data_IF_611248644802
#
_entry.id   IF_611248644802
#
_cell.length_a   1.000
_cell.length_b   1.000
_cell.length_c   1.000
_cell.angle_alpha   90.00
_cell.angle_beta   90.00
_cell.angle_gamma   90.00
#
_symmetry.space_group_name_H-M   'P 1'
#
loop_
_entity.id
_entity.type
_entity.pdbx_description
1 polymer ?
#
# COMPACT_ATOMS: atom_id res chain seq x y z
N UNK A 1 -8.60 28.25 -1.62
CA UNK A 1 -6.94 28.86 -1.48
C UNK A 1 -6.22 27.33 -0.72
N UNK A 2 -5.76 26.82 -1.94
CA UNK A 2 -4.79 25.27 -1.90
C UNK A 2 -3.87 25.74 -0.90
N UNK A 3 -3.90 25.45 -0.28
CA UNK A 3 -2.67 25.26 0.99
C UNK A 3 -1.82 24.14 -0.02
N UNK A 4 -1.21 24.49 -0.81
CA UNK A 4 0.43 23.39 -1.05
C UNK A 4 0.96 23.14 0.53
N UNK A 5 0.44 22.35 1.02
CA UNK A 5 1.49 21.59 1.86
C UNK A 5 2.67 20.85 1.50
N UNK A 6 3.75 21.42 1.49
CA UNK A 6 4.83 21.02 0.90
C UNK A 6 4.62 19.51 1.39
N UNK A 7 4.83 18.42 0.75
CA UNK A 7 4.51 16.92 1.27
C UNK A 7 6.00 16.66 1.30
N UNK A 8 6.50 16.49 2.78
CA UNK A 8 7.83 15.77 2.71
C UNK A 8 8.22 14.87 1.82
N UNK A 9 9.59 15.03 1.43
CA UNK A 9 10.06 14.01 0.63
C UNK A 9 11.22 12.88 1.50
N UNK A 10 10.46 11.38 1.23
CA UNK A 10 11.95 10.58 1.53
C UNK A 10 12.64 10.88 0.79
N UNK A 11 14.55 11.43 2.16
CA UNK A 11 15.83 11.14 1.25
C UNK A 11 15.88 9.68 0.85
N UNK A 12 16.75 9.77 -0.31
CA UNK A 12 17.44 9.03 -1.03
C UNK A 12 17.37 7.58 0.20
N UNK A 13 18.21 7.85 1.44
CA UNK A 13 18.10 7.14 2.33
C UNK A 13 17.27 6.30 2.77
N UNK A 14 15.51 7.02 3.10
CA UNK A 14 14.78 6.63 3.61
C UNK A 14 13.63 5.55 2.63
N UNK A 15 14.14 5.79 1.09
CA UNK A 15 13.35 5.28 0.14
C UNK A 15 13.89 3.64 0.19
N UNK A 16 14.88 3.37 0.60
CA UNK A 16 15.63 2.05 0.83
C UNK A 16 15.34 1.28 2.28
N UNK A 17 14.91 0.26 2.27
CA UNK A 17 14.83 -0.47 3.08
C UNK A 17 16.45 -1.36 3.23
N UNK A 18 17.41 -0.45 3.97
CA UNK A 18 18.52 -1.35 4.25
C UNK A 18 19.72 -0.29 4.38
N UNK A 19 19.31 0.61 3.51
CA UNK A 19 20.86 1.48 3.66
C UNK A 19 21.47 2.58 4.83
N UNK A 20 22.25 2.13 5.48
CA UNK A 20 22.41 2.96 6.60
C UNK A 20 23.72 4.33 6.07
N UNK A 21 23.19 5.68 7.08
CA UNK A 21 23.56 6.36 6.77
C UNK A 21 24.95 6.74 7.74
N UNK A 22 25.40 5.75 8.49
CA UNK A 22 26.33 5.92 9.53
C UNK A 22 27.46 4.95 8.72
N UNK A 23 28.77 5.74 8.64
CA UNK A 23 29.89 4.68 7.71
C UNK A 23 30.15 3.60 7.81
N UNK A 24 29.55 3.63 9.66
CA UNK A 24 29.99 2.30 10.60
C UNK A 24 28.75 1.05 9.84
N UNK A 25 27.66 1.27 9.58
CA UNK A 25 27.17 0.64 9.23
C UNK A 25 26.75 -0.13 7.94
N UNK A 26 26.76 0.98 7.24
CA UNK A 26 27.40 0.56 5.58
C UNK A 26 28.82 -0.83 5.66
N UNK A 27 29.44 -0.06 6.48
CA UNK A 27 30.47 -1.51 6.41
C UNK A 27 30.63 -2.63 7.01
N UNK A 28 29.57 -2.37 8.09
CA UNK A 28 28.83 -3.49 8.68
C UNK A 28 27.85 -4.14 7.62
N UNK A 29 27.18 -3.48 7.18
CA UNK A 29 26.43 -4.51 6.22
C UNK A 29 27.14 -4.48 5.08
N UNK A 30 28.55 -4.51 4.43
CA UNK A 30 29.44 -4.78 3.24
C UNK A 30 29.78 -6.14 4.21
N UNK A 31 30.14 -6.18 5.30
CA UNK A 31 30.63 -7.34 5.85
C UNK A 31 29.76 -8.31 6.55
N UNK A 32 28.72 -8.44 6.29
CA UNK A 32 27.74 -9.03 6.63
C UNK A 32 27.47 -9.56 5.40
N UNK A 33 27.29 -8.98 4.10
CA UNK A 33 27.23 -9.79 2.92
C UNK A 33 28.45 -11.03 2.67
N UNK A 34 29.49 -10.24 2.58
CA UNK A 34 30.52 -11.38 2.21
C UNK A 34 30.96 -12.09 3.47
N UNK A 35 30.03 -12.41 4.73
CA UNK A 35 29.94 -13.20 5.91
C UNK A 35 31.24 -12.85 6.50
N UNK A 36 32.04 -12.10 6.72
CA UNK A 36 33.00 -11.85 7.57
C UNK A 36 32.62 -10.57 8.98
N UNK A 37 31.48 -10.37 8.75
CA UNK A 37 30.94 -9.71 10.41
C UNK A 37 30.68 -10.66 11.62
N UNK A 38 31.42 -10.17 12.32
CA UNK A 38 31.01 -11.09 13.68
C UNK A 38 29.70 -10.99 14.43
N UNK A 39 29.33 -11.52 15.39
CA UNK A 39 27.69 -10.89 16.24
C UNK A 39 28.17 -9.99 16.87
N UNK A 40 29.03 -9.81 17.68
CA UNK A 40 30.10 -8.25 18.53
C UNK A 40 29.60 -6.99 17.35
N UNK A 41 30.36 -7.25 16.21
CA UNK A 41 30.28 -5.97 15.01
C UNK A 41 28.87 -5.77 14.94
N UNK A 42 27.87 -6.40 14.59
CA UNK A 42 26.14 -6.54 14.11
C UNK A 42 25.62 -5.85 15.55
N UNK A 43 25.65 -6.57 16.53
CA UNK A 43 25.05 -5.91 17.53
C UNK A 43 25.53 -4.45 17.90
N UNK A 44 26.77 -3.87 18.57
CA UNK A 44 27.21 -2.68 18.36
C UNK A 44 26.70 -2.11 17.30
N UNK A 45 26.51 -2.21 15.92
CA UNK A 45 25.49 -1.24 14.75
C UNK A 45 24.62 -1.08 15.39
N UNK A 46 23.79 -2.35 15.90
CA UNK A 46 22.39 -2.17 15.76
C UNK A 46 22.42 -1.71 17.13
N UNK A 47 23.05 -1.35 18.45
CA UNK A 47 22.78 -0.53 19.70
C UNK A 47 22.88 0.97 19.84
N UNK A 48 23.87 1.41 18.01
CA UNK A 48 24.13 2.65 17.56
C UNK A 48 22.93 3.41 17.36
N UNK A 49 22.05 2.36 16.33
CA UNK A 49 20.59 2.88 15.78
C UNK A 49 19.55 3.53 17.04
N UNK A 50 19.59 5.19 16.71
CA UNK A 50 18.75 5.52 17.73
C UNK A 50 17.51 5.32 17.14
N UNK A 51 16.49 5.58 17.81
CA UNK A 51 14.65 5.31 17.50
C UNK A 51 14.67 6.72 17.18
N UNK A 52 15.65 7.93 17.14
CA UNK A 52 15.55 9.16 16.53
C UNK A 52 15.99 9.34 15.22
N UNK A 53 16.67 8.42 14.46
CA UNK A 53 17.37 8.04 13.51
C UNK A 53 16.35 8.00 12.34
N UNK A 54 14.96 7.46 12.78
CA UNK A 54 13.69 7.11 11.96
C UNK A 54 12.76 8.54 12.11
N UNK A 55 12.32 9.99 11.47
CA UNK A 55 12.03 10.55 11.89
C UNK A 55 10.18 10.10 10.95
N UNK A 56 9.61 9.72 11.89
CA UNK A 56 8.53 8.93 12.08
C UNK A 56 7.20 9.64 11.48
N UNK A 57 7.62 10.97 11.64
CA UNK A 57 6.60 12.35 11.27
C UNK A 57 6.59 11.94 9.34
N UNK A 58 8.11 12.22 8.99
CA UNK A 58 8.44 12.11 7.51
C UNK A 58 8.33 10.77 7.53
N UNK A 59 8.20 9.34 7.78
CA UNK A 59 7.42 8.62 7.22
C UNK A 59 6.34 8.42 7.15
N UNK A 60 5.51 8.51 7.90
CA UNK A 60 3.74 8.77 7.71
C UNK A 60 3.57 9.58 6.77
N UNK A 61 4.38 10.57 6.54
CA UNK A 61 3.23 11.98 5.93
C UNK A 61 4.32 11.61 4.19
N UNK A 62 5.13 11.12 4.16
CA UNK A 62 5.87 11.04 2.26
C UNK A 62 4.99 10.59 1.94
N UNK A 63 5.37 10.64 0.44
CA UNK A 63 4.39 10.03 -0.65
C UNK A 63 4.91 8.05 -0.87
N UNK A 64 4.33 7.06 -0.63
CA UNK A 64 5.17 6.01 -0.30
C UNK A 64 4.40 5.54 -1.53
N UNK A 65 5.21 5.74 -2.95
CA UNK A 65 5.04 5.23 -4.39
C UNK A 65 5.31 3.93 -4.88
N UNK A 66 4.20 2.84 -4.93
CA UNK A 66 4.79 1.66 -5.64
C UNK A 66 5.34 1.92 -6.69
N UNK A 67 6.86 0.90 -6.83
CA UNK A 67 7.94 1.45 -7.60
C UNK A 67 7.54 0.71 -8.83
N UNK A 68 6.57 -0.42 -9.23
CA UNK A 68 5.28 -1.05 -9.95
C UNK A 68 4.37 -0.01 -10.45
N UNK A 69 3.87 0.82 -10.34
CA UNK A 69 2.73 1.80 -10.45
C UNK A 69 2.81 1.87 -12.06
N UNK A 70 3.77 1.71 -13.15
CA UNK A 70 3.89 1.71 -14.64
C UNK A 70 3.08 2.89 -14.68
N UNK A 71 1.46 2.07 -15.77
CA UNK A 71 0.71 3.43 -16.26
C UNK A 71 -0.15 4.09 -15.57
N UNK A 72 -0.62 3.63 -13.83
CA UNK A 72 -1.10 3.91 -12.81
C UNK A 72 -0.31 5.00 -11.67
N UNK A 73 0.76 4.93 -12.31
CA UNK A 73 1.00 6.32 -11.23
C UNK A 73 0.90 7.50 -11.09
N UNK A 74 0.27 7.82 -12.20
CA UNK A 74 -0.41 9.44 -12.06
C UNK A 74 -1.77 9.79 -11.00
N UNK A 75 -2.56 8.73 -11.29
CA UNK A 75 -3.47 7.88 -10.46
C UNK A 75 -3.11 7.73 -9.14
N UNK A 76 -1.87 7.07 -8.77
CA UNK A 76 -2.12 6.56 -7.01
C UNK A 76 -1.08 7.63 -6.82
N UNK A 77 -0.48 8.38 -7.34
CA UNK A 77 -0.41 9.99 -6.63
C UNK A 77 -1.10 10.87 -6.53
N UNK A 78 -2.20 10.93 -7.46
CA UNK A 78 -3.37 11.93 -6.91
C UNK A 78 -4.83 11.21 -5.58
N UNK A 79 -4.58 9.64 -5.82
CA UNK A 79 -4.74 8.86 -4.19
C UNK A 79 -4.05 8.88 -3.11
N UNK A 80 -2.57 9.32 -3.11
CA UNK A 80 -2.00 9.21 -2.16
C UNK A 80 -2.12 10.42 -1.55
N UNK A 81 -2.11 12.02 -2.37
CA UNK A 81 -1.98 13.29 -1.80
C UNK A 81 -3.75 13.26 -1.51
N UNK A 82 -4.29 12.86 -1.77
CA UNK A 82 -6.10 12.97 -0.65
C UNK A 82 -5.82 12.46 0.51
N UNK A 83 -4.60 11.59 1.00
CA UNK A 83 -4.37 10.86 2.49
C UNK A 83 -3.79 11.93 3.48
N UNK A 84 -4.87 12.55 4.52
CA UNK A 84 -4.11 13.68 5.32
C UNK A 84 -2.77 13.35 6.09
N UNK A 85 -2.10 14.17 6.27
CA UNK A 85 -1.32 14.44 7.33
C UNK A 85 -1.26 13.07 8.84
N UNK A 86 -0.55 12.31 9.27
CA UNK A 86 -0.63 11.23 10.34
C UNK A 86 -1.72 9.92 9.79
N UNK A 87 -1.92 9.81 8.64
CA UNK A 87 -3.00 8.82 8.63
C UNK A 87 -2.07 7.23 7.66
N UNK A 88 -0.54 8.19 7.40
CA UNK A 88 0.12 6.93 6.34
C UNK A 88 -0.08 7.08 4.75
N UNK A 89 0.67 7.66 4.30
CA UNK A 89 -0.02 8.11 2.50
C UNK A 89 0.77 6.69 1.83
N UNK A 90 -0.04 4.70 2.18
CA UNK A 90 0.53 4.11 1.63
C UNK A 90 -0.68 3.34 0.44
N UNK A 91 -0.10 2.67 -0.37
CA UNK A 91 -1.42 1.84 -1.67
C UNK A 91 -0.79 0.32 -0.61
N UNK A 92 -1.82 -0.30 0.18
CA UNK A 92 -1.33 -2.00 1.05
C UNK A 92 -1.59 -2.86 -0.06
N UNK A 93 -1.78 -3.13 -1.24
CA UNK A 93 -2.38 -3.95 -2.36
C UNK A 93 -0.90 -4.51 -3.38
N UNK A 94 -1.21 -4.89 -4.40
CA UNK A 94 -0.04 -5.54 -5.50
C UNK A 94 -0.84 -4.93 -6.92
N UNK A 95 -0.04 -4.57 -7.79
CA UNK A 95 -0.44 -3.64 -9.39
C UNK A 95 -1.48 -4.52 -9.75
N UNK A 96 -1.91 -5.67 -10.07
CA UNK A 96 -3.02 -6.46 -10.24
C UNK A 96 -4.35 -5.66 -9.50
N UNK A 97 -4.43 -4.69 -8.79
CA UNK A 97 -5.64 -3.90 -8.32
C UNK A 97 -5.31 -2.27 -8.89
N UNK A 98 -4.10 -1.98 -9.38
CA UNK A 98 -4.18 -0.27 -9.91
C UNK A 98 -5.05 0.03 -10.64
N UNK A 99 -5.27 -0.67 -12.09
CA UNK A 99 -6.88 0.25 -12.86
C UNK A 99 -8.13 0.01 -11.88
N UNK A 100 -8.02 -1.13 -11.02
CA UNK A 100 -9.70 -1.29 -9.81
C UNK A 100 -10.09 0.45 -9.40
N UNK A 101 -8.39 0.80 -8.55
CA UNK A 101 -8.23 2.21 -8.08
C UNK A 101 -8.55 3.15 -8.32
N UNK A 102 -7.79 3.26 -9.21
CA UNK A 102 -7.29 4.61 -10.70
C UNK A 102 -9.15 4.79 -10.72
N UNK A 103 -9.53 3.83 -11.41
CA UNK A 103 -11.15 3.87 -12.05
C UNK A 103 -12.19 4.62 -10.71
N UNK A 104 -11.98 3.70 -9.56
CA UNK A 104 -12.92 4.37 -8.07
C UNK A 104 -12.62 5.46 -7.99
N UNK A 105 -11.10 5.55 -8.41
CA UNK A 105 -10.86 7.88 -8.17
C UNK A 105 -10.85 8.66 -8.75
N UNK A 106 -11.44 7.75 -9.80
CA UNK A 106 -12.17 8.89 -11.25
C UNK A 106 -13.36 9.04 -10.93
N UNK A 107 -14.26 8.21 -10.83
CA UNK A 107 -15.60 8.02 -9.81
C UNK A 107 -15.87 8.78 -9.07
N UNK A 108 -15.20 8.52 -7.98
CA UNK A 108 -14.99 9.55 -6.67
C UNK A 108 -15.13 11.09 -6.92
N UNK A 109 -14.24 11.06 -7.48
CA UNK A 109 -13.42 12.64 -7.92
C UNK A 109 -14.54 13.16 -9.03
N UNK A 110 -15.30 12.46 -9.62
CA UNK A 110 -15.88 12.94 -10.57
C UNK A 110 -17.64 13.90 -10.06
N UNK A 111 -18.07 13.04 -8.73
CA UNK A 111 -18.82 13.37 -7.72
C UNK A 111 -18.82 14.15 -6.76
N UNK A 112 -17.38 14.27 -6.13
CA UNK A 112 -16.91 15.49 -5.22
C UNK A 112 -15.55 15.54 -5.16
N UNK A 113 -14.77 16.25 -6.43
CA UNK A 113 -13.28 16.23 -6.15
C UNK A 113 -12.56 16.46 -4.88
N UNK A 114 -13.14 17.33 -3.96
CA UNK A 114 -12.15 17.26 -2.84
C UNK A 114 -12.33 16.54 -1.55
N UNK A 115 -13.11 14.99 -1.69
CA UNK A 115 -13.26 14.09 -0.82
C UNK A 115 -11.93 13.53 -0.45
N UNK A 116 -11.67 13.48 0.82
CA UNK A 116 -10.53 12.21 1.01
C UNK A 116 -10.51 11.30 1.52
N UNK A 117 -8.89 10.45 1.28
CA UNK A 117 -9.23 9.07 1.09
C UNK A 117 -8.51 8.45 2.89
N UNK A 118 -8.52 7.65 3.26
CA UNK A 118 -7.95 7.47 4.54
C UNK A 118 -6.83 6.11 4.22
N UNK A 119 -7.39 5.07 4.03
CA UNK A 119 -6.22 4.05 3.64
C UNK A 119 -7.11 2.90 2.30
N UNK A 120 -6.16 2.69 1.49
CA UNK A 120 -6.07 1.70 0.56
C UNK A 120 -5.54 0.62 0.59
N UNK A 121 -6.01 -0.03 1.23
CA UNK A 121 -5.67 -1.51 1.22
C UNK A 121 -6.30 -2.69 0.75
N UNK A 122 -5.68 -4.06 1.21
CA UNK A 122 -6.20 -5.31 0.76
C UNK A 122 -6.74 -5.68 2.73
N UNK A 123 -7.78 -6.62 2.43
CA UNK A 123 -8.55 -7.12 3.71
C UNK A 123 -9.46 -8.37 3.17
N UNK A 124 -9.02 -8.87 3.50
CA UNK A 124 -9.57 -10.69 3.98
C UNK A 124 -10.03 -11.12 2.42
N UNK A 125 -8.75 -10.86 1.09
CA UNK A 125 -8.75 -10.66 -0.15
C UNK A 125 -9.55 -10.13 -0.58
N UNK A 126 -9.83 -8.79 -0.33
CA UNK A 126 -10.79 -7.93 -1.40
C UNK A 126 -10.16 -6.54 -0.99
N UNK A 127 -10.37 -5.53 -1.51
CA UNK A 127 -10.04 -4.11 -1.87
C UNK A 127 -10.78 -3.09 -0.47
N UNK A 128 -10.35 -2.66 0.63
CA UNK A 128 -10.76 -1.61 1.26
C UNK A 128 -10.34 -0.29 0.91
N UNK A 129 -11.25 0.30 0.48
CA UNK A 129 -10.87 2.28 0.00
C UNK A 129 -11.74 2.97 1.00
N UNK A 130 -11.15 3.23 2.36
CA UNK A 130 -11.62 3.70 3.44
C UNK A 130 -11.63 5.85 2.60
N UNK A 131 -12.63 6.14 2.51
CA UNK A 131 -12.85 7.76 2.45
C UNK A 131 -13.85 8.06 2.86
N UNK A 132 -13.99 9.64 2.76
CA UNK A 132 -15.13 10.31 3.53
C UNK A 132 -15.34 11.72 2.58
N UNK A 133 -16.82 11.85 2.24
CA UNK A 133 -16.84 12.51 1.45
C UNK A 133 -16.61 14.56 2.12
N UNK A 134 -15.95 15.41 1.17
CA UNK A 134 -15.80 16.95 1.38
C UNK A 134 -16.86 17.68 2.54
N UNK A 135 -18.31 16.87 1.79
CA UNK A 135 -19.52 17.50 2.14
C UNK A 135 -20.71 16.70 2.09
N UNK A 136 -20.90 15.83 3.51
CA UNK A 136 -21.54 14.86 3.76
C UNK A 136 -23.05 14.85 3.76
N UNK A 137 -23.89 14.73 2.40
CA UNK A 137 -24.92 14.03 2.54
C UNK A 137 -25.35 13.03 1.98
N UNK A 138 -26.93 12.24 2.40
CA UNK A 138 -27.41 11.17 2.76
C UNK A 138 -27.09 10.27 1.17
N UNK A 139 -27.34 11.53 -0.34
CA UNK A 139 -27.27 10.85 -1.22
C UNK A 139 -26.01 10.50 -2.20
N UNK A 140 -25.03 11.76 -1.32
CA UNK A 140 -23.66 11.68 -1.99
C UNK A 140 -22.65 9.89 -1.26
N UNK A 141 -23.37 9.79 0.24
CA UNK A 141 -23.04 8.42 1.42
C UNK A 141 -23.14 7.26 0.34
N UNK A 142 -24.18 7.57 0.09
CA UNK A 142 -25.15 6.49 -0.86
C UNK A 142 -24.18 5.72 -2.29
N UNK A 143 -24.10 7.37 -2.92
CA UNK A 143 -23.37 6.88 -3.84
C UNK A 143 -21.98 6.73 -3.58
N UNK A 144 -20.99 7.29 -2.83
CA UNK A 144 -19.77 6.53 -2.15
C UNK A 144 -20.03 5.28 -2.17
N UNK A 145 -20.53 4.96 -1.34
CA UNK A 145 -21.08 3.21 -1.13
C UNK A 145 -21.14 2.43 -2.41
N UNK A 146 -22.08 2.92 -3.48
CA UNK A 146 -22.00 2.24 -4.29
C UNK A 146 -20.94 2.09 -5.13
N UNK A 147 -19.91 3.21 -5.28
CA UNK A 147 -18.51 3.28 -6.41
C UNK A 147 -17.67 2.16 -5.73
N UNK A 148 -17.65 2.27 -4.41
CA UNK A 148 -16.75 1.63 -3.63
C UNK A 148 -17.18 -0.06 -3.36
N UNK A 149 -18.31 0.11 -3.39
CA UNK A 149 -19.12 -1.54 -3.57
C UNK A 149 -18.67 -2.40 -4.55
N UNK A 150 -18.96 -1.49 -5.66
CA UNK A 150 -18.45 -2.14 -7.42
C UNK A 150 -16.82 -2.31 -7.19
N UNK A 151 -15.71 -1.70 -6.32
CA UNK A 151 -14.52 -1.74 -6.61
C UNK A 151 -14.50 -3.06 -5.38
N UNK A 152 -14.63 -3.58 -5.04
CA UNK A 152 -14.30 -4.17 -3.48
C UNK A 152 -15.50 -5.75 -4.68
N UNK A 153 -16.37 -5.62 -4.72
CA UNK A 153 -16.77 -6.97 -6.11
C UNK A 153 -15.95 -7.22 -6.61
N UNK A 154 -15.51 -6.10 -7.94
CA UNK A 154 -14.33 -6.26 -9.02
C UNK A 154 -12.75 -6.83 -8.35
N UNK A 155 -12.40 -6.54 -7.18
CA UNK A 155 -11.13 -6.78 -6.27
C UNK A 155 -11.33 -8.45 -5.95
N UNK A 156 -12.36 -8.80 -5.30
CA UNK A 156 -13.00 -10.16 -5.19
C UNK A 156 -12.71 -11.45 -6.31
N UNK A 157 -12.81 -10.99 -7.78
CA UNK A 157 -12.77 -11.75 -8.61
C UNK A 157 -11.64 -11.16 -9.68
N UNK A 158 -10.57 -10.24 -9.19
CA UNK A 158 -9.33 -10.20 -9.54
C UNK A 158 -8.25 -10.50 -9.06
N UNK A 159 -6.89 -10.72 -9.66
CA UNK A 159 -6.35 -11.43 -9.30
C UNK A 159 -5.47 -10.05 -8.46
N UNK A 160 -5.25 -9.83 -7.56
CA UNK A 160 -4.32 -8.78 -6.76
C UNK A 160 -2.77 -8.65 -7.22
N UNK A 161 -2.15 -9.77 -7.63
CA UNK A 161 -0.65 -9.84 -8.11
C UNK A 161 -0.88 -9.23 -9.73
N UNK A 162 -1.95 -9.60 -10.19
CA UNK A 162 -1.50 -9.32 -11.73
C UNK A 162 -2.64 -9.15 -12.71
N UNK A 163 -4.17 -9.25 -12.28
CA UNK A 163 -5.10 -8.10 -13.01
C UNK A 163 -5.80 -9.01 -13.65
N UNK A 164 -5.51 -10.41 -14.14
CA UNK A 164 -6.07 -11.68 -14.24
C UNK A 164 -7.41 -11.67 -13.59
N UNK A 165 -7.94 -12.99 -14.19
CA UNK A 165 -9.15 -13.98 -12.99
C UNK A 165 -8.78 -14.48 -12.40
N UNK A 166 -9.17 -14.08 -10.88
CA UNK A 166 -9.24 -14.78 -9.87
C UNK A 166 -10.06 -15.20 -9.09
N UNK A 167 -9.51 -16.29 -7.81
CA UNK A 167 -10.19 -16.50 -7.17
C UNK A 167 -10.00 -16.49 -5.47
N UNK A 168 -10.57 -16.40 -4.45
CA UNK A 168 -10.42 -16.82 -2.85
C UNK A 168 -9.24 -17.29 -2.57
N UNK A 169 -8.06 -17.52 -2.55
CA UNK A 169 -7.01 -18.47 -2.24
C UNK A 169 -6.32 -17.65 -0.56
N UNK A 170 -5.74 -18.71 0.04
CA UNK A 170 -4.95 -18.65 1.33
C UNK A 170 -3.69 -19.53 1.63
N UNK A 171 -3.04 -18.56 2.38
CA UNK A 171 -2.08 -19.20 2.85
C UNK A 171 -2.00 -19.29 4.87
N UNK A 172 -2.48 -20.05 5.43
CA UNK A 172 -2.66 -20.02 6.66
C UNK A 172 -3.54 -18.88 7.19
N UNK A 173 -3.69 -17.65 8.30
CA UNK A 173 -4.53 -16.85 8.42
C UNK A 173 -4.99 -15.87 7.24
N UNK A 174 -3.87 -15.73 6.20
CA UNK A 174 -3.27 -14.75 5.46
C UNK A 174 -4.86 -15.06 3.79
N UNK A 175 -5.14 -13.87 3.36
CA UNK A 175 -6.36 -14.15 2.29
C UNK A 175 -5.74 -12.89 1.06
N UNK A 176 -5.87 -13.46 0.34
CA UNK A 176 -5.74 -12.88 -1.05
C UNK A 176 -6.81 -13.33 -2.23
N UNK A 177 -6.95 -12.86 -3.32
CA UNK A 177 -7.75 -12.96 -4.40
C UNK A 177 -6.40 -12.85 -5.90
N UNK A 178 -6.29 -14.37 -6.07
CA UNK A 178 -5.01 -14.48 -7.01
C UNK A 178 -5.84 -15.55 -7.97
N UNK A 179 -4.79 -15.50 -9.16
CA UNK A 179 -5.22 -16.54 -10.41
C UNK A 179 -4.27 -17.87 -9.84
N UNK A 180 -4.31 -19.09 -10.18
CA UNK A 180 -3.77 -20.26 -10.40
C UNK A 180 -2.16 -19.84 -10.40
N UNK A 181 -1.58 -19.05 -11.31
CA UNK A 181 -0.26 -18.93 -11.41
C UNK A 181 0.34 -18.26 -10.21
N UNK A 182 -0.22 -17.05 -10.12
CA UNK A 182 -0.03 -16.42 -9.10
C UNK A 182 0.10 -16.95 -7.68
N UNK A 183 -0.79 -17.66 -7.09
CA UNK A 183 -1.08 -18.36 -5.76
C UNK A 183 0.02 -19.21 -5.67
N UNK A 184 0.32 -20.08 -6.62
CA UNK A 184 1.45 -21.36 -6.91
C UNK A 184 2.52 -20.50 -6.64
N UNK A 185 2.84 -19.80 -7.36
CA UNK A 185 4.02 -18.71 -7.06
C UNK A 185 4.44 -18.05 -5.84
N UNK A 186 3.44 -17.86 -4.56
CA UNK A 186 3.19 -16.99 -3.89
C UNK A 186 3.08 -18.23 -2.33
N UNK A 187 2.71 -19.87 -2.95
CA UNK A 187 2.35 -20.75 -2.46
C UNK A 187 1.14 -20.56 -1.23
N UNK A 188 -0.05 -20.03 -1.83
CA UNK A 188 -1.27 -19.96 -1.77
C UNK A 188 -2.04 -21.01 -2.30
N UNK A 189 -2.94 -22.09 -1.46
CA UNK A 189 -4.09 -22.91 -1.73
C UNK A 189 -5.87 -22.25 -1.70
N UNK A 190 -6.70 -23.07 -2.97
CA UNK A 190 -7.76 -22.52 -3.09
C UNK A 190 -8.66 -22.64 -1.89
N UNK A 191 -9.32 -21.63 -1.85
CA UNK A 191 -10.42 -21.63 -0.55
C UNK A 191 -11.83 -22.17 -1.42
N UNK A 192 -12.26 -23.89 -0.94
CA UNK A 192 -13.40 -23.97 -1.95
C UNK A 192 -14.56 -22.95 -1.28
N UNK A 193 -15.51 -22.87 -2.14
CA UNK A 193 -16.68 -22.81 -2.04
C UNK A 193 -17.46 -22.87 -0.52
N UNK A 194 -17.82 -21.88 0.23
CA UNK A 194 -18.67 -22.33 1.72
C UNK A 194 -19.82 -22.66 1.11
N UNK A 195 -19.89 -24.35 1.30
CA UNK A 195 -21.18 -25.28 0.77
C UNK A 195 -22.57 -24.35 2.24
N UNK A 196 -23.07 -23.34 1.53
CA UNK A 196 -24.09 -22.77 2.51
C UNK A 196 -25.27 -23.93 2.10
N UNK A 197 -25.38 -24.85 3.30
CA UNK A 197 -26.24 -25.66 3.42
C UNK A 197 -27.62 -25.14 4.30
#
# INVERSE_FOLDING_TARGET
MSKDNDIPELTHTQKTPGQPETSDLSEISARVRDDSATREDTHCALTHLRPDDIDQDTLLNSLHMPPDAGPYAAALDRILRRIPDGWGRWISHDAGWYPIVATLDDRLTAIDPDYVAHQVKEKFGTLRYYCAPSEPSTELREAFCDIIGEAERMSAVTCERCGEPGVAQRRGHWRKTLCASCAEKLHYTSIPPRNDR
#
